data_IF_618891516194
#
_entry.id   IF_618891516194
#
_cell.length_a   1.000
_cell.length_b   1.000
_cell.length_c   1.000
_cell.angle_alpha   90.00
_cell.angle_beta   90.00
_cell.angle_gamma   90.00
#
_symmetry.space_group_name_H-M   'P 1'
#
loop_
_entity.id
_entity.type
_entity.pdbx_description
1 polymer ?
#
# COMPACT_ATOMS: atom_id res chain seq x y z
N UNK A 1 -26.80 5.88 26.06
CA UNK A 1 -25.94 4.16 26.28
C UNK A 1 -24.56 4.28 26.44
N UNK A 2 -24.17 3.66 27.53
CA UNK A 2 -23.55 3.41 28.39
C UNK A 2 -22.50 2.72 27.27
N UNK A 3 -21.57 3.83 26.96
CA UNK A 3 -20.50 3.52 25.99
C UNK A 3 -19.55 2.35 26.66
N UNK A 4 -19.25 1.34 26.90
CA UNK A 4 -18.29 1.06 27.55
C UNK A 4 -16.93 1.31 27.42
N UNK A 5 -16.51 1.61 28.34
CA UNK A 5 -15.01 2.53 27.92
C UNK A 5 -13.61 1.55 28.07
N UNK A 6 -12.91 0.79 26.59
CA UNK A 6 -12.01 0.34 27.04
C UNK A 6 -10.60 0.73 26.76
N UNK A 7 -10.02 0.24 28.21
CA UNK A 7 -8.69 1.07 28.11
C UNK A 7 -7.82 0.01 27.67
N UNK A 8 -6.69 0.31 27.01
CA UNK A 8 -5.98 -0.51 25.96
C UNK A 8 -4.81 -1.18 27.34
N UNK A 9 -4.30 -1.11 28.54
CA UNK A 9 -3.65 -1.94 29.20
C UNK A 9 -4.54 -3.07 29.64
N UNK A 10 -5.93 -2.71 29.64
CA UNK A 10 -7.20 -4.13 30.07
C UNK A 10 -7.84 -4.63 28.91
N UNK A 11 -7.30 -4.83 27.80
CA UNK A 11 -7.67 -5.07 27.14
C UNK A 11 -7.96 -6.81 27.01
N UNK A 12 -8.96 -7.27 26.07
CA UNK A 12 -8.96 -8.53 25.94
C UNK A 12 -9.37 -8.35 24.54
N UNK A 13 -8.04 -9.36 24.07
CA UNK A 13 -8.13 -9.77 22.99
C UNK A 13 -9.19 -10.26 21.82
N UNK A 14 -9.45 -11.47 22.87
CA UNK A 14 -10.34 -12.11 22.52
C UNK A 14 -10.49 -13.43 23.02
N UNK A 15 -11.40 -14.64 22.73
CA UNK A 15 -11.02 -16.36 23.09
C UNK A 15 -10.62 -17.28 22.67
N UNK A 16 -10.31 -18.09 22.48
CA UNK A 16 -9.78 -19.78 21.85
C UNK A 16 -11.38 -19.90 22.17
N UNK A 17 -12.24 -20.71 20.78
CA UNK A 17 -13.10 -21.64 20.78
C UNK A 17 -12.64 -22.81 20.66
N UNK A 18 -13.02 -23.87 20.69
CA UNK A 18 -13.06 -25.92 20.42
C UNK A 18 -13.59 -25.72 19.16
N UNK A 19 -13.26 -26.04 18.36
CA UNK A 19 -13.73 -26.97 16.90
C UNK A 19 -13.53 -28.26 16.44
N UNK A 20 -12.79 -29.15 17.83
CA UNK A 20 -12.95 -30.32 17.73
C UNK A 20 -10.92 -30.73 17.62
N UNK A 21 -10.68 -30.57 16.28
CA UNK A 21 -9.35 -31.13 16.46
C UNK A 21 -8.25 -29.71 16.71
N UNK A 22 -8.70 -28.76 16.44
CA UNK A 22 -8.20 -27.23 16.56
C UNK A 22 -8.86 -25.92 17.67
N UNK A 23 -8.48 -25.32 17.57
CA UNK A 23 -9.01 -24.22 18.33
C UNK A 23 -8.69 -22.80 17.46
N UNK A 24 -10.15 -22.46 17.18
CA UNK A 24 -10.53 -21.19 16.92
C UNK A 24 -10.36 -19.91 17.12
N UNK A 25 -9.44 -18.78 17.14
CA UNK A 25 -9.32 -17.62 18.40
C UNK A 25 -10.81 -16.84 17.59
N UNK A 26 -11.22 -16.49 18.44
CA UNK A 26 -12.72 -15.27 18.37
C UNK A 26 -12.19 -13.86 18.76
N UNK A 27 -11.91 -13.21 18.10
CA UNK A 27 -11.42 -11.25 18.67
C UNK A 27 -12.83 -10.97 19.19
N UNK A 28 -12.23 -9.99 20.57
CA UNK A 28 -13.56 -9.12 20.76
C UNK A 28 -13.76 -7.93 20.15
N UNK A 29 -15.28 -7.44 20.02
CA UNK A 29 -15.29 -5.93 19.01
C UNK A 29 -14.91 -5.29 19.49
N UNK A 30 -14.43 -4.43 18.61
CA UNK A 30 -13.55 -3.21 18.80
C UNK A 30 -14.49 -1.82 18.52
N UNK A 31 -16.02 -2.00 18.18
CA UNK A 31 -16.82 -0.60 18.00
C UNK A 31 -17.40 -0.13 19.19
N UNK A 32 -16.41 0.89 20.09
CA UNK A 32 -16.59 0.94 21.53
C UNK A 32 -15.66 2.03 21.60
N UNK A 33 -15.79 3.10 22.69
CA UNK A 33 -14.68 3.98 23.25
C UNK A 33 -13.18 3.71 23.83
N UNK A 34 -11.99 4.42 23.42
CA UNK A 34 -11.18 3.67 24.09
C UNK A 34 -10.73 4.90 24.40
N UNK A 35 -9.60 4.83 25.36
CA UNK A 35 -8.68 5.28 26.27
C UNK A 35 -7.36 4.67 26.63
N UNK A 36 -6.32 4.94 27.05
CA UNK A 36 -5.48 4.51 27.53
C UNK A 36 -3.89 5.47 28.31
N UNK A 37 -3.29 4.66 29.03
CA UNK A 37 -3.03 5.56 30.58
C UNK A 37 -1.63 5.73 29.61
N UNK A 38 -0.63 4.91 28.52
CA UNK A 38 0.82 5.00 28.42
C UNK A 38 0.84 6.36 27.90
N UNK A 39 1.86 7.36 28.51
CA UNK A 39 2.25 8.49 27.87
C UNK A 39 2.68 8.51 26.56
N UNK A 40 3.42 7.63 26.50
CA UNK A 40 4.17 7.38 25.13
C UNK A 40 3.06 7.22 23.80
N UNK A 41 2.56 7.00 23.88
CA UNK A 41 1.23 6.91 22.71
C UNK A 41 0.68 8.35 22.45
N UNK A 42 0.67 9.28 23.43
CA UNK A 42 0.49 10.38 23.48
C UNK A 42 1.38 11.39 22.24
N UNK A 43 3.03 10.94 23.08
CA UNK A 43 3.71 11.94 22.45
C UNK A 43 3.98 11.17 21.20
N UNK A 44 3.89 9.88 21.12
CA UNK A 44 4.03 9.44 19.58
C UNK A 44 2.69 9.42 18.75
N UNK A 45 1.34 9.74 19.12
CA UNK A 45 0.51 10.38 18.49
C UNK A 45 0.31 11.95 18.23
N UNK A 46 0.91 12.70 18.82
CA UNK A 46 1.11 13.79 18.68
C UNK A 46 2.31 14.43 17.20
N UNK A 47 3.43 13.39 17.20
CA UNK A 47 4.28 13.52 16.43
C UNK A 47 3.88 12.69 15.20
N UNK A 48 3.34 11.57 15.12
CA UNK A 48 2.67 11.52 13.72
C UNK A 48 1.95 12.30 13.13
N UNK A 49 0.63 12.77 13.94
CA UNK A 49 -0.19 13.86 13.06
C UNK A 49 0.60 15.01 12.68
N UNK A 50 1.70 15.42 13.06
CA UNK A 50 2.42 16.62 12.37
C UNK A 50 3.54 16.10 11.70
N UNK A 51 3.70 15.00 11.14
CA UNK A 51 4.71 14.27 10.19
C UNK A 51 3.51 14.15 8.90
N UNK A 52 2.40 13.51 8.91
CA UNK A 52 1.32 13.56 8.81
C UNK A 52 0.97 14.54 7.85
N UNK A 53 0.57 15.49 8.44
CA UNK A 53 -0.13 17.09 8.30
C UNK A 53 1.14 17.69 7.65
N UNK A 54 2.47 17.23 7.81
CA UNK A 54 3.68 17.89 6.82
C UNK A 54 3.48 17.24 5.51
N UNK A 55 3.10 15.48 5.44
CA UNK A 55 3.55 15.18 3.95
C UNK A 55 2.29 15.48 3.40
N UNK A 56 0.78 15.79 3.45
CA UNK A 56 -0.36 16.29 3.56
C UNK A 56 0.14 17.79 2.58
N UNK A 57 0.96 18.61 3.23
CA UNK A 57 1.37 20.01 2.83
C UNK A 57 2.35 19.97 1.36
N UNK A 58 3.35 18.70 1.04
CA UNK A 58 3.58 18.54 0.15
C UNK A 58 2.82 18.08 -0.78
N UNK A 59 1.85 17.27 -0.83
CA UNK A 59 1.29 16.76 -1.87
C UNK A 59 0.11 17.77 -2.71
N UNK A 60 -0.05 18.68 -1.74
CA UNK A 60 -0.74 19.78 -2.49
C UNK A 60 -0.75 21.16 -2.92
N UNK A 61 0.83 21.15 -3.05
CA UNK A 61 1.63 22.36 -3.27
C UNK A 61 2.26 21.73 -4.80
N UNK A 62 2.41 20.57 -5.00
CA UNK A 62 3.49 19.93 -6.01
C UNK A 62 2.76 20.01 -7.19
N UNK A 63 3.18 20.41 -8.59
CA UNK A 63 2.48 20.95 -9.70
C UNK A 63 3.09 19.15 -10.43
N UNK A 64 1.70 18.63 -11.15
CA UNK A 64 1.85 17.52 -11.26
C UNK A 64 1.85 16.24 -10.60
N UNK A 65 1.83 16.35 -9.21
CA UNK A 65 1.63 15.47 -8.16
C UNK A 65 1.49 14.09 -8.75
N UNK A 66 0.48 13.90 -9.25
CA UNK A 66 0.26 12.94 -10.04
C UNK A 66 0.74 11.78 -10.51
N UNK A 67 1.96 12.39 -11.27
CA UNK A 67 2.83 11.77 -11.56
C UNK A 67 3.70 10.67 -10.90
N UNK A 68 4.05 11.65 -9.98
CA UNK A 68 5.15 11.35 -8.30
C UNK A 68 4.36 10.07 -7.42
N UNK A 69 3.11 10.62 -7.42
CA UNK A 69 2.02 9.44 -6.79
C UNK A 69 1.94 7.80 -7.83
N UNK A 70 2.08 7.96 -9.01
CA UNK A 70 1.88 6.65 -9.32
C UNK A 70 3.82 6.14 -8.95
N UNK A 71 4.88 6.51 -8.95
CA UNK A 71 5.94 6.10 -8.38
C UNK A 71 5.49 5.40 -6.85
N UNK A 72 5.06 6.08 -6.04
CA UNK A 72 4.74 5.71 -4.75
C UNK A 72 3.82 4.33 -4.46
N UNK A 73 2.71 4.46 -5.19
CA UNK A 73 1.85 3.41 -5.72
C UNK A 73 2.02 2.04 -5.93
N UNK A 74 3.56 2.13 -6.75
CA UNK A 74 4.49 1.34 -7.34
C UNK A 74 5.51 0.93 -6.63
N UNK A 75 5.77 1.38 -5.74
CA UNK A 75 7.00 0.64 -4.72
C UNK A 75 5.81 0.39 -3.56
N UNK A 76 4.80 1.06 -3.47
CA UNK A 76 3.66 0.52 -2.03
C UNK A 76 3.32 -1.00 -3.03
N UNK A 77 2.98 -1.45 -3.97
CA UNK A 77 2.45 -2.44 -4.35
C UNK A 77 3.43 -3.63 -4.73
N UNK A 78 4.95 -3.31 -4.91
CA UNK A 78 5.93 -4.34 -4.57
C UNK A 78 6.36 -4.67 -3.24
N UNK A 79 6.81 -3.62 -2.59
CA UNK A 79 7.04 -3.96 -0.97
C UNK A 79 5.49 -4.50 -0.34
N UNK A 80 4.54 -4.36 -0.34
CA UNK A 80 3.82 -4.82 0.13
C UNK A 80 3.55 -6.55 -0.47
N UNK A 81 3.60 -6.63 -1.57
CA UNK A 81 3.67 -8.07 -2.36
C UNK A 81 4.67 -9.01 -1.93
N UNK A 82 5.72 -8.18 -1.61
CA UNK A 82 7.25 -8.74 -1.35
C UNK A 82 6.77 -9.02 0.12
N UNK A 83 5.79 -8.48 1.34
CA UNK A 83 6.04 -9.11 2.55
C UNK A 83 4.94 -10.68 2.51
N UNK A 84 4.35 -10.87 1.34
CA UNK A 84 3.54 -12.03 0.85
C UNK A 84 4.57 -12.90 0.15
N UNK A 85 5.78 -12.68 0.08
CA UNK A 85 6.63 -13.79 -0.83
C UNK A 85 6.84 -13.43 -2.13
N UNK A 86 6.15 -12.33 -2.57
CA UNK A 86 6.46 -12.08 -4.40
C UNK A 86 7.96 -11.85 -4.47
N UNK A 87 8.33 -12.40 -5.51
CA UNK A 87 10.00 -11.44 -5.39
C UNK A 87 10.17 -10.97 -6.87
N UNK A 88 9.64 -9.87 -6.75
CA UNK A 88 10.26 -9.23 -7.79
C UNK A 88 10.69 -7.45 -7.23
N UNK A 89 11.79 -7.04 -8.65
CA UNK A 89 12.17 -5.78 -7.96
C UNK A 89 11.75 -4.41 -8.71
N UNK A 90 11.76 -3.49 -8.30
CA UNK A 90 11.38 -2.08 -8.35
C UNK A 90 11.17 -2.50 -10.14
N UNK A 91 12.87 -1.99 -10.44
CA UNK A 91 12.93 -2.27 -12.12
C UNK A 91 11.67 -3.18 -12.88
N UNK A 92 12.07 -4.40 -12.34
CA UNK A 92 11.24 -5.34 -13.00
C UNK A 92 9.93 -4.90 -12.74
N UNK A 93 9.04 -4.23 -12.08
CA UNK A 93 7.90 -4.25 -12.49
C UNK A 93 7.22 -2.87 -13.25
N UNK A 94 8.53 -1.99 -14.10
CA UNK A 94 8.25 -1.39 -15.21
C UNK A 94 8.81 -1.95 -16.03
N UNK A 95 9.32 -2.74 -16.58
CA UNK A 95 9.53 -3.84 -17.51
C UNK A 95 8.28 -4.34 -18.52
N UNK A 96 7.76 -4.40 -19.41
CA UNK A 96 7.26 -5.09 -20.22
C UNK A 96 7.14 -6.54 -20.12
N UNK A 97 5.93 -7.38 -19.66
CA UNK A 97 6.27 -9.17 -19.21
C UNK A 97 6.36 -9.71 -19.72
N UNK A 98 6.37 -9.32 -21.23
CA UNK A 98 6.83 -10.57 -22.63
C UNK A 98 8.38 -10.71 -22.22
N UNK A 99 8.94 -10.06 -21.89
CA UNK A 99 10.31 -9.79 -21.73
C UNK A 99 11.20 -10.49 -20.39
N UNK A 100 9.87 -10.66 -19.50
CA UNK A 100 9.76 -11.26 -18.30
C UNK A 100 10.41 -13.17 -18.80
N UNK A 101 10.93 -13.81 -17.28
CA UNK A 101 10.40 -15.26 -17.57
C UNK A 101 8.98 -15.54 -16.65
N UNK A 102 8.66 -16.62 -16.71
CA UNK A 102 6.95 -17.24 -16.55
C UNK A 102 6.90 -16.78 -14.81
N UNK A 103 7.66 -16.78 -14.22
CA UNK A 103 7.81 -16.84 -12.76
C UNK A 103 7.74 -15.50 -12.04
N UNK A 104 8.69 -14.66 -13.10
CA UNK A 104 8.28 -13.21 -12.92
C UNK A 104 7.24 -12.59 -13.76
N UNK A 105 6.59 -13.29 -14.41
CA UNK A 105 5.15 -12.53 -14.70
C UNK A 105 4.38 -12.59 -14.19
N UNK A 106 3.95 -14.03 -13.51
CA UNK A 106 3.36 -14.03 -12.05
C UNK A 106 3.05 -13.05 -11.10
N UNK A 107 4.33 -12.68 -10.38
CA UNK A 107 4.99 -11.95 -9.56
C UNK A 107 4.96 -10.36 -9.71
N UNK A 108 5.08 -10.03 -10.84
CA UNK A 108 4.62 -8.61 -11.74
C UNK A 108 2.95 -8.49 -11.90
N UNK A 109 2.78 -9.35 -12.45
CA UNK A 109 0.94 -9.08 -12.36
C UNK A 109 0.63 -9.17 -10.88
N UNK A 110 0.90 -10.00 -9.79
CA UNK A 110 0.64 -9.45 -8.95
C UNK A 110 0.51 -7.96 -8.59
N UNK A 111 2.07 -7.34 -8.95
CA UNK A 111 2.34 -6.16 -7.99
C UNK A 111 0.88 -5.27 -9.15
N UNK A 112 1.08 -5.74 -10.77
CA UNK A 112 -0.10 -4.40 -11.15
C UNK A 112 -1.41 -4.93 -10.85
N UNK A 113 -1.34 -5.75 -10.09
CA UNK A 113 -3.34 -6.09 -9.77
C UNK A 113 -3.26 -5.16 -8.56
N UNK A 114 -2.16 -5.13 -7.88
CA UNK A 114 -2.08 -4.36 -5.95
C UNK A 114 -2.46 -3.07 -6.74
N UNK A 115 -1.58 -2.19 -7.50
CA UNK A 115 -1.92 -1.00 -7.90
C UNK A 115 -3.05 -1.02 -8.51
N UNK A 116 -3.78 -1.78 -9.48
CA UNK A 116 -5.11 -1.59 -9.88
C UNK A 116 -5.88 -1.48 -9.23
N UNK A 117 -5.99 -2.62 -7.87
CA UNK A 117 -6.52 -2.41 -6.54
C UNK A 117 -6.89 -1.30 -5.78
N UNK A 118 -5.52 -0.75 -5.79
CA UNK A 118 -5.46 0.72 -5.14
C UNK A 118 -5.99 1.77 -5.92
N UNK A 119 -5.88 2.00 -6.98
CA UNK A 119 -6.45 2.78 -8.02
C UNK A 119 -7.98 2.85 -7.94
N UNK A 120 -8.71 1.82 -7.47
CA UNK A 120 -9.93 1.45 -8.14
C UNK A 120 -10.67 2.11 -6.32
N UNK A 121 -9.47 1.46 -5.16
CA UNK A 121 -10.26 2.01 -3.91
C UNK A 121 -10.26 3.75 -3.83
N UNK A 122 -8.83 3.90 -4.61
CA UNK A 122 -8.76 5.54 -4.34
C UNK A 122 -9.79 6.67 -5.17
N UNK A 123 -10.51 5.77 -6.71
CA UNK A 123 -10.98 6.66 -7.57
C UNK A 123 -12.99 6.93 -7.13
N UNK A 124 -13.00 4.98 -6.33
CA UNK A 124 -14.28 5.01 -5.53
C UNK A 124 -14.60 6.12 -4.47
N UNK A 125 -13.43 6.16 -3.72
CA UNK A 125 -13.27 7.64 -2.79
C UNK A 125 -13.84 8.66 -2.92
N UNK A 126 -12.59 8.89 -4.09
CA UNK A 126 -12.49 10.49 -4.00
C UNK A 126 -13.66 11.36 -5.01
N UNK A 127 -13.68 9.90 -6.32
CA UNK A 127 -14.90 10.53 -8.01
C UNK A 127 -16.06 10.21 -6.84
N UNK A 128 -16.42 8.69 -6.15
CA UNK A 128 -17.85 8.06 -6.15
C UNK A 128 -18.55 8.55 -5.31
N UNK A 129 -17.78 9.62 -3.82
CA UNK A 129 -18.01 9.72 -2.61
C UNK A 129 -18.26 8.40 -1.94
N UNK A 130 -17.54 7.04 -2.27
CA UNK A 130 -18.05 5.98 -1.79
C UNK A 130 -17.19 5.58 -0.88
N UNK A 131 -18.21 5.43 0.69
CA UNK A 131 -17.65 4.88 1.74
C UNK A 131 -17.00 3.42 2.02
N UNK A 132 -15.79 3.52 2.94
CA UNK A 132 -15.13 2.55 2.90
C UNK A 132 -16.33 1.12 3.80
N UNK A 133 -16.50 0.34 2.93
CA UNK A 133 -17.82 -1.14 3.53
C UNK A 133 -16.86 -2.05 2.72
N UNK A 134 -17.56 -3.52 3.78
CA UNK A 134 -17.62 -4.49 3.22
C UNK A 134 -17.63 -4.81 1.60
N UNK A 135 -18.51 -3.76 1.04
CA UNK A 135 -18.31 -3.84 -0.69
C UNK A 135 -17.36 -3.64 -1.12
N UNK A 136 -16.67 -2.22 -0.78
CA UNK A 136 -15.48 -1.91 -1.12
C UNK A 136 -14.40 -2.48 -1.27
N UNK A 137 -14.31 -3.07 0.24
CA UNK A 137 -13.13 -4.38 0.32
C UNK A 137 -13.18 -5.70 -0.17
N UNK A 138 -14.46 -6.01 -0.95
CA UNK A 138 -14.61 -6.92 -1.42
C UNK A 138 -14.10 -6.45 -3.56
N UNK A 139 -14.41 -5.61 -3.42
CA UNK A 139 -14.23 -5.13 -4.82
C UNK A 139 -12.69 -4.88 -5.54
N UNK A 140 -11.98 -4.44 -4.13
CA UNK A 140 -10.71 -4.48 -3.70
C UNK A 140 -10.01 -5.63 -4.04
N UNK A 141 -10.38 -7.02 -3.17
CA UNK A 141 -9.76 -8.00 -2.91
C UNK A 141 -10.43 -8.69 -4.62
N UNK A 142 -11.17 -8.60 -5.26
CA UNK A 142 -11.24 -9.07 -6.33
C UNK A 142 -10.39 -8.68 -7.40
N UNK A 143 -10.59 -7.58 -7.56
CA UNK A 143 -8.80 -7.20 -8.06
C UNK A 143 -7.75 -7.60 -8.07
N UNK A 144 -7.84 -7.51 -6.87
CA UNK A 144 -5.92 -8.21 -6.06
C UNK A 144 -6.07 -9.17 -6.57
N UNK A 145 -6.99 -10.04 -6.79
CA UNK A 145 -6.22 -11.66 -7.12
C UNK A 145 -6.93 -12.22 -8.80
N UNK A 146 -7.33 -11.11 -9.60
CA UNK A 146 -7.44 -11.53 -10.46
C UNK A 146 -6.49 -12.13 -11.77
N UNK A 147 -6.75 -13.52 -12.35
CA UNK A 147 -5.43 -13.72 -13.16
C UNK A 147 -4.39 -14.08 -12.52
N UNK A 148 -3.78 -14.11 -11.04
CA UNK A 148 -2.49 -14.41 -10.07
C UNK A 148 -2.96 -15.38 -9.20
N UNK A 149 -2.27 -15.86 -8.50
CA UNK A 149 -2.08 -17.24 -7.21
C UNK A 149 -3.19 -16.45 -6.42
N UNK A 150 -4.05 -17.34 -6.45
CA UNK A 150 -5.19 -17.37 -5.26
C UNK A 150 -6.74 -17.17 -6.14
N UNK A 151 -6.40 -16.84 -7.46
CA UNK A 151 -7.60 -16.19 -8.44
C UNK A 151 -8.64 -17.42 -8.28
N UNK A 152 -8.64 -19.14 -7.62
CA UNK A 152 -9.26 -20.23 -7.72
C UNK A 152 -10.12 -20.06 -6.30
N UNK A 153 -9.15 -18.68 -5.23
CA UNK A 153 -9.76 -18.81 -3.65
C UNK A 153 -11.04 -17.34 -3.62
N UNK A 154 -11.84 -17.79 -4.36
CA UNK A 154 -12.96 -17.05 -4.78
C UNK A 154 -12.62 -15.56 -4.21
N UNK A 155 -12.05 -14.66 -5.46
CA UNK A 155 -11.89 -13.23 -5.64
C UNK A 155 -13.09 -12.34 -5.42
N UNK A 156 -13.33 -11.09 -4.08
CA UNK A 156 -14.49 -10.51 -4.24
C UNK A 156 -15.40 -11.43 -3.00
N UNK A 157 -15.08 -12.50 -2.83
CA UNK A 157 -16.10 -13.55 -1.68
C UNK A 157 -15.34 -13.36 -0.08
N UNK A 158 -15.81 -13.27 0.97
CA UNK A 158 -15.51 -13.87 2.15
C UNK A 158 -15.53 -15.49 2.05
N UNK A 159 -14.86 -15.68 2.98
CA UNK A 159 -14.61 -17.44 3.21
C UNK A 159 -15.92 -18.00 3.45
N UNK A 160 -15.89 -18.76 2.90
CA UNK A 160 -17.15 -19.65 3.63
C UNK A 160 -16.69 -21.14 4.74
N UNK A 161 -15.09 -21.39 4.46
CA UNK A 161 -14.26 -22.39 4.69
C UNK A 161 -13.18 -21.98 5.86
N UNK A 162 -12.48 -22.17 6.48
CA UNK A 162 -11.73 -22.29 7.65
C UNK A 162 -10.70 -21.82 7.37
N UNK A 163 -9.96 -20.82 7.05
CA UNK A 163 -8.52 -20.59 6.87
C UNK A 163 -7.41 -20.68 8.08
N UNK A 164 -5.81 -20.93 8.11
CA UNK A 164 -5.28 -20.76 9.32
C UNK A 164 -3.50 -19.81 8.71
N UNK A 165 -3.42 -19.72 9.35
CA UNK A 165 -1.77 -18.93 9.39
C UNK A 165 -0.81 -19.93 10.24
N UNK A 166 0.51 -20.23 9.07
CA UNK A 166 1.64 -21.13 9.77
C UNK A 166 1.24 -22.58 9.62
N UNK A 167 1.89 -23.62 9.33
CA UNK A 167 1.37 -24.88 9.83
C UNK A 167 0.88 -25.76 8.44
N UNK A 168 0.59 -27.00 8.11
CA UNK A 168 -0.01 -27.62 7.08
C UNK A 168 -1.40 -27.76 6.85
N UNK A 169 -2.03 -27.33 8.92
CA UNK A 169 -3.41 -27.81 8.86
C UNK A 169 -3.61 -27.16 10.04
N UNK A 170 -5.22 -26.81 10.71
CA UNK A 170 -5.39 -25.62 11.22
C UNK A 170 -4.77 -26.77 12.77
N UNK A 171 -4.90 -27.61 12.86
CA UNK A 171 -4.19 -27.86 14.53
C UNK A 171 -2.65 -28.18 14.79
N UNK A 172 -2.19 -27.59 13.28
CA UNK A 172 -0.43 -27.53 13.66
C UNK A 172 -0.31 -25.88 13.20
N UNK A 173 -1.08 -25.28 12.82
CA UNK A 173 -1.61 -24.04 12.52
C UNK A 173 -0.49 -22.73 13.80
N UNK A 174 0.24 -21.85 13.48
CA UNK A 174 0.59 -20.95 14.65
C UNK A 174 -0.50 -19.94 15.00
N UNK A 175 -1.56 -19.83 13.59
CA UNK A 175 -2.72 -18.82 14.39
C UNK A 175 -3.89 -19.12 13.60
N UNK A 176 -5.20 -19.62 14.19
CA UNK A 176 -6.58 -20.37 13.45
C UNK A 176 -7.57 -18.45 13.54
N UNK A 177 -7.47 -18.22 12.26
CA UNK A 177 -8.42 -16.78 12.63
C UNK A 177 -10.25 -17.46 13.32
N UNK A 178 -11.03 -16.90 13.54
CA UNK A 178 -12.55 -17.19 13.57
C UNK A 178 -12.82 -17.93 12.71
N UNK A 179 -14.09 -18.57 13.13
CA UNK A 179 -14.67 -19.73 12.40
C UNK A 179 -15.90 -18.55 11.01
N UNK A 180 -15.53 -18.88 9.73
CA UNK A 180 -16.91 -18.39 9.25
C UNK A 180 -18.00 -17.94 9.50
N UNK A 181 -18.57 -18.72 10.09
CA UNK A 181 -19.82 -18.00 11.12
C UNK A 181 -20.04 -16.63 11.55
N UNK A 182 -18.76 -16.53 11.76
CA UNK A 182 -18.48 -15.18 12.71
C UNK A 182 -18.03 -14.10 11.89
N UNK A 183 -17.68 -14.45 10.98
CA UNK A 183 -17.70 -12.84 9.74
C UNK A 183 -18.37 -11.85 9.85
N UNK A 184 -19.54 -12.10 9.96
CA UNK A 184 -20.64 -11.17 9.28
C UNK A 184 -20.66 -10.46 10.92
N UNK A 185 -20.86 -11.09 11.66
CA UNK A 185 -20.90 -9.78 12.76
C UNK A 185 -19.49 -9.12 13.02
N UNK A 186 -18.25 -9.66 13.35
CA UNK A 186 -16.83 -9.15 13.38
C UNK A 186 -16.75 -7.87 12.16
N UNK A 187 -17.53 -8.14 10.62
CA UNK A 187 -17.23 -7.33 9.68
C UNK A 187 -18.34 -6.24 9.72
N UNK A 188 -19.32 -6.71 10.50
CA UNK A 188 -20.19 -6.04 10.70
C UNK A 188 -19.64 -4.60 11.95
N UNK A 189 -19.07 -5.07 12.36
CA UNK A 189 -18.37 -4.57 13.92
C UNK A 189 -17.09 -3.74 13.31
N UNK A 190 -16.94 -3.77 12.22
CA UNK A 190 -15.26 -3.33 11.92
C UNK A 190 -16.26 -2.13 11.17
N UNK A 191 -16.95 -2.23 10.13
CA UNK A 191 -17.41 -1.26 9.49
C UNK A 191 -18.20 -0.46 10.34
N UNK A 192 -19.08 -0.45 11.41
CA UNK A 192 -19.61 0.20 12.21
C UNK A 192 -18.32 1.29 12.93
N UNK A 193 -17.08 0.48 13.32
CA UNK A 193 -16.18 1.25 13.95
C UNK A 193 -15.54 2.27 13.17
N UNK A 194 -15.22 2.33 11.87
CA UNK A 194 -15.04 3.25 10.33
C UNK A 194 -15.74 4.09 11.21
N UNK A 195 -17.09 3.94 10.73
CA UNK A 195 -17.79 5.15 10.50
C UNK A 195 -18.76 5.64 11.89
N UNK A 196 -18.15 5.08 13.00
CA UNK A 196 -18.66 5.87 14.60
C UNK A 196 -18.07 7.12 14.72
N UNK A 197 -19.25 8.04 14.65
CA UNK A 197 -18.80 9.27 15.00
C UNK A 197 -19.02 9.69 16.41
N UNK A 198 -19.79 8.53 16.85
CA UNK A 198 -20.09 9.08 18.52
C UNK A 198 -18.86 8.40 19.76
N UNK A 199 -17.72 7.81 18.85
CA UNK A 199 -16.67 7.34 19.61
C UNK A 199 -15.45 8.26 19.41
N UNK A 200 -14.78 8.62 20.56
CA UNK A 200 -13.81 10.29 20.71
C UNK A 200 -12.37 9.42 20.36
N UNK A 201 -11.69 8.37 19.24
CA UNK A 201 -10.66 8.50 19.35
C UNK A 201 -10.18 8.91 18.01
N UNK A 202 -8.86 9.18 18.04
CA UNK A 202 -8.21 9.67 17.33
C UNK A 202 -7.89 8.77 15.88
N UNK A 203 -8.10 9.35 14.86
CA UNK A 203 -8.07 8.64 13.60
C UNK A 203 -6.71 7.68 13.23
N UNK A 204 -5.75 8.00 13.32
CA UNK A 204 -4.33 6.96 13.55
C UNK A 204 -4.30 6.01 14.27
N UNK A 205 -5.08 6.02 15.60
CA UNK A 205 -5.50 5.21 16.57
C UNK A 205 -6.65 4.05 15.75
N UNK A 206 -8.02 4.65 15.24
CA UNK A 206 -8.68 3.94 14.92
C UNK A 206 -7.94 3.19 13.93
N UNK A 207 -6.94 3.60 13.18
CA UNK A 207 -6.40 2.83 11.80
C UNK A 207 -5.69 1.59 12.02
N UNK A 208 -4.83 1.77 13.36
CA UNK A 208 -4.14 0.95 13.63
C UNK A 208 -4.88 0.05 14.33
N UNK A 209 -5.94 -0.06 15.09
CA UNK A 209 -6.87 -0.95 15.69
C UNK A 209 -7.40 -1.91 14.38
N UNK A 210 -8.22 -0.83 12.81
CA UNK A 210 -8.61 -1.70 12.22
C UNK A 210 -8.13 -2.71 11.63
N UNK A 211 -6.51 -1.86 11.15
CA UNK A 211 -5.35 -3.05 10.69
C UNK A 211 -5.38 -4.32 11.29
N UNK A 212 -4.95 -4.46 12.77
CA UNK A 212 -4.79 -5.31 13.51
C UNK A 212 -6.53 -6.47 13.72
N UNK A 213 -7.29 -5.69 13.65
CA UNK A 213 -8.53 -6.30 13.72
C UNK A 213 -8.71 -7.18 12.61
N UNK A 214 -8.57 -6.50 11.07
CA UNK A 214 -9.00 -6.96 9.78
C UNK A 214 -7.89 -8.37 9.78
N UNK A 215 -6.40 -8.10 10.06
CA UNK A 215 -5.55 -8.89 10.01
C UNK A 215 -5.96 -10.35 11.25
N UNK A 216 -6.71 -10.05 12.24
CA UNK A 216 -6.89 -10.98 12.94
C UNK A 216 -8.45 -12.28 12.53
N UNK A 217 -9.08 -11.26 11.79
CA UNK A 217 -10.63 -11.62 11.03
C UNK A 217 -9.97 -12.64 9.96
N UNK A 218 -9.08 -12.35 9.29
CA UNK A 218 -8.71 -12.90 8.34
C UNK A 218 -9.89 -13.29 7.35
N UNK A 219 -10.60 -12.32 6.34
CA UNK A 219 -11.66 -12.96 5.96
C UNK A 219 -11.90 -13.34 4.91
N UNK A 220 -10.73 -13.52 4.09
CA UNK A 220 -10.60 -14.28 2.74
C UNK A 220 -9.83 -15.60 2.91
N UNK A 221 -9.52 -15.98 1.94
CA UNK A 221 -8.63 -17.47 1.80
C UNK A 221 -7.48 -17.01 1.26
N UNK A 222 -7.29 -15.58 0.95
CA UNK A 222 -5.66 -15.27 0.22
C UNK A 222 -5.98 -13.57 0.29
N UNK A 223 -4.73 -12.89 0.18
CA UNK A 223 -4.77 -11.58 -0.15
C UNK A 223 -5.07 -10.43 1.04
N UNK A 224 -5.32 -11.40 2.26
CA UNK A 224 -5.86 -10.57 3.42
C UNK A 224 -4.35 -9.56 3.88
N UNK A 225 -3.56 -9.73 4.05
CA UNK A 225 -2.05 -8.72 4.40
C UNK A 225 -2.57 -7.73 3.38
N UNK A 226 -2.28 -7.70 1.64
CA UNK A 226 -2.33 -6.85 0.88
C UNK A 226 -3.58 -5.79 1.09
N UNK A 227 -5.38 -6.32 1.06
CA UNK A 227 -5.95 -5.59 1.63
C UNK A 227 -6.16 -5.03 2.72
N UNK A 228 -5.66 -5.34 4.00
CA UNK A 228 -5.16 -4.84 5.23
C UNK A 228 -4.52 -3.72 5.02
N UNK A 229 -3.82 -3.58 3.67
CA UNK A 229 -2.34 -2.45 4.18
C UNK A 229 -2.88 -1.43 3.06
N UNK A 230 -4.20 -2.29 1.98
CA UNK A 230 -4.84 -1.06 1.40
C UNK A 230 -5.65 -0.12 1.84
N UNK A 231 -6.29 -0.93 3.36
CA UNK A 231 -7.12 -0.04 3.98
C UNK A 231 -6.57 1.26 4.51
N UNK A 232 -5.58 1.43 5.04
CA UNK A 232 -5.15 2.69 5.66
C UNK A 232 -5.05 3.75 4.44
N UNK A 233 -4.20 3.44 3.74
CA UNK A 233 -4.61 4.57 2.93
C UNK A 233 -5.67 5.51 2.44
N UNK A 234 -6.41 4.27 2.25
CA UNK A 234 -8.09 4.73 1.75
C UNK A 234 -8.65 5.40 2.83
N UNK A 235 -8.62 4.40 4.00
CA UNK A 235 -8.77 5.50 5.27
C UNK A 235 -8.55 7.13 5.66
N UNK A 236 -7.42 7.08 5.28
CA UNK A 236 -6.90 8.55 5.71
C UNK A 236 -7.58 9.03 4.34
N UNK A 237 -7.73 8.86 2.89
CA UNK A 237 -8.42 9.41 2.10
C UNK A 237 -9.82 9.79 2.54
N UNK A 238 -10.66 8.76 3.03
CA UNK A 238 -11.85 8.73 3.11
C UNK A 238 -12.30 9.78 4.35
N UNK A 239 -11.28 9.78 5.52
CA UNK A 239 -11.63 10.66 6.27
C UNK A 239 -10.93 12.19 6.08
N UNK A 240 -10.26 12.49 4.92
CA UNK A 240 -9.46 13.60 4.35
C UNK A 240 -8.39 13.98 5.72
N UNK A 241 -7.70 13.01 6.11
CA UNK A 241 -6.37 13.60 6.73
C UNK A 241 -4.92 13.47 5.86
N UNK A 242 -5.51 13.10 4.53
CA UNK A 242 -4.94 13.28 3.47
C UNK A 242 -5.32 13.25 2.24
N UNK A 243 -5.40 14.68 1.19
CA UNK A 243 -5.80 14.62 -0.11
C UNK A 243 -5.64 14.02 -1.18
N UNK A 244 -4.44 12.99 -1.20
CA UNK A 244 -3.24 13.07 -2.24
C UNK A 244 -3.65 11.34 -1.68
N UNK A 245 -3.24 10.23 -2.47
CA UNK A 245 -2.74 9.12 -1.88
C UNK A 245 -1.25 9.01 -2.11
N UNK A 246 -0.48 9.84 -0.89
CA UNK A 246 0.95 9.84 -0.40
C UNK A 246 1.61 8.96 0.27
N UNK A 247 0.71 8.48 1.02
CA UNK A 247 1.45 7.40 2.25
C UNK A 247 1.13 6.08 2.09
N UNK A 248 2.23 5.10 2.42
CA UNK A 248 2.30 3.94 1.54
C UNK A 248 3.70 2.84 2.62
N UNK A 249 3.04 2.55 3.72
CA UNK A 249 3.58 1.92 5.11
C UNK A 249 4.40 0.61 4.54
N UNK A 250 3.93 -0.09 3.60
CA UNK A 250 4.87 -1.22 3.32
C UNK A 250 6.21 -1.11 2.93
N UNK A 251 6.84 -0.49 2.58
CA UNK A 251 8.28 -0.07 2.67
C UNK A 251 8.65 -0.40 4.16
N UNK A 252 8.11 0.31 5.58
CA UNK A 252 8.43 0.27 6.69
C UNK A 252 8.04 -1.09 7.70
N UNK A 253 7.03 -2.05 6.78
CA UNK A 253 6.98 -2.80 7.24
C UNK A 253 7.12 -4.52 7.11
N UNK A 254 7.74 -4.06 5.26
CA UNK A 254 8.99 -5.05 5.11
C UNK A 254 10.41 -4.93 5.30
N UNK A 255 10.82 -3.67 5.90
CA UNK A 255 12.30 -3.96 6.21
C UNK A 255 11.89 -4.39 8.13
N UNK A 256 11.08 -3.95 8.56
CA UNK A 256 10.51 -4.67 9.96
C UNK A 256 9.84 -5.96 10.05
N UNK A 257 10.18 -7.11 9.03
CA UNK A 257 8.71 -7.76 8.43
C UNK A 257 8.68 -9.00 9.84
N UNK A 258 9.44 -9.04 10.86
CA UNK A 258 9.32 -9.76 12.19
C UNK A 258 8.86 -9.44 13.26
N UNK A 259 9.40 -7.76 13.40
CA UNK A 259 8.33 -6.71 14.94
C UNK A 259 6.86 -6.58 14.00
N UNK A 260 6.27 -7.03 13.09
CA UNK A 260 5.20 -6.51 12.68
C UNK A 260 4.60 -7.81 12.88
N UNK A 261 4.98 -8.76 12.52
CA UNK A 261 3.91 -9.80 12.96
C UNK A 261 4.51 -10.34 14.34
N UNK A 262 5.44 -10.08 15.01
CA UNK A 262 5.22 -10.35 16.25
C UNK A 262 3.94 -9.30 17.22
N UNK A 263 4.01 -8.08 16.81
CA UNK A 263 3.58 -7.25 17.11
C UNK A 263 1.90 -7.63 17.32
N UNK A 264 1.39 -7.93 16.33
CA UNK A 264 0.54 -8.38 15.93
C UNK A 264 -0.26 -9.77 16.84
N UNK A 265 0.87 -10.66 16.54
CA UNK A 265 0.59 -12.24 17.36
C UNK A 265 0.94 -11.49 19.10
N UNK A 266 1.12 -10.23 19.44
CA UNK A 266 1.12 -10.43 21.09
C UNK A 266 0.05 -9.68 21.29
N UNK A 267 -0.67 -8.65 20.51
CA UNK A 267 -2.12 -8.69 20.84
C UNK A 267 -3.14 -9.91 20.69
N UNK A 268 -3.07 -10.55 19.94
CA UNK A 268 -3.62 -12.31 20.06
C UNK A 268 -3.00 -12.87 21.66
N UNK A 269 -2.05 -12.90 21.58
CA UNK A 269 -1.66 -13.94 22.67
C UNK A 269 -1.52 -13.67 24.18
N UNK A 270 -1.68 -12.02 23.92
CA UNK A 270 -1.27 -11.72 25.10
C UNK A 270 -1.37 -9.86 25.23
N UNK A 271 -2.93 -10.00 24.58
CA UNK A 271 -3.25 -8.63 25.04
C UNK A 271 -3.02 -7.58 24.61
N UNK A 272 -1.92 -6.92 24.14
CA UNK A 272 -0.70 -6.37 24.03
C UNK A 272 -1.28 -5.04 22.86
N UNK A 273 -2.09 -4.80 23.26
CA UNK A 273 -2.67 -3.77 22.44
C UNK A 273 -1.78 -2.67 21.99
N UNK A 274 -1.32 -2.00 23.46
CA UNK A 274 -0.54 -0.57 23.49
C UNK A 274 0.94 -0.92 22.81
N UNK A 275 1.26 -1.83 22.83
CA UNK A 275 2.40 -2.26 21.76
C UNK A 275 2.62 -2.79 20.91
N UNK A 276 1.05 -2.80 19.74
CA UNK A 276 0.71 -2.89 18.87
C UNK A 276 0.72 -1.17 18.74
N UNK A 277 0.46 -0.59 19.08
CA UNK A 277 -0.27 0.93 19.20
C UNK A 277 1.08 1.49 18.61
N UNK A 278 1.98 0.87 19.99
CA UNK A 278 3.20 1.74 19.62
C UNK A 278 3.84 1.82 18.54
N UNK A 279 4.30 0.25 17.76
CA UNK A 279 4.79 0.07 16.93
C UNK A 279 3.93 0.68 15.23
N UNK A 280 2.60 0.94 15.47
CA UNK A 280 1.88 1.48 14.67
C UNK A 280 2.21 3.11 14.20
N UNK A 281 2.22 3.68 15.11
CA UNK A 281 2.69 4.94 15.45
C UNK A 281 3.88 5.41 15.17
N UNK A 282 5.20 4.63 15.23
CA UNK A 282 6.19 4.52 14.89
C UNK A 282 6.54 4.58 13.37
N UNK A 283 5.92 3.16 12.57
CA UNK A 283 6.05 3.13 11.17
C UNK A 283 5.41 4.27 10.81
N UNK A 284 4.01 4.68 11.14
CA UNK A 284 3.26 6.06 10.35
C UNK A 284 4.34 7.73 10.30
N UNK A 285 5.23 7.82 11.55
CA UNK A 285 6.03 8.54 11.81
C UNK A 285 6.68 8.65 10.53
N UNK A 286 7.86 7.42 10.56
CA UNK A 286 8.87 7.04 10.01
C UNK A 286 8.21 6.90 8.20
N UNK A 287 7.27 6.10 8.05
CA UNK A 287 6.24 6.52 6.42
C UNK A 287 6.63 7.90 5.98
N UNK A 288 6.08 8.69 7.22
CA UNK A 288 5.50 10.36 6.65
C UNK A 288 6.84 10.87 6.61
N UNK A 289 7.61 10.81 6.97
CA UNK A 289 9.01 11.31 7.08
C UNK A 289 9.74 10.84 5.58
N UNK A 290 10.13 9.49 5.52
CA UNK A 290 10.35 9.28 3.96
C UNK A 290 9.46 9.71 2.73
N UNK A 291 8.10 9.74 2.97
CA UNK A 291 7.42 10.18 1.82
C UNK A 291 7.73 11.45 1.79
N UNK A 292 7.82 12.23 2.41
CA UNK A 292 8.27 13.34 2.70
C UNK A 292 9.77 14.31 1.79
N UNK A 293 10.43 13.01 2.47
CA UNK A 293 12.34 13.11 1.82
C UNK A 293 12.15 13.26 0.10
N UNK A 294 10.88 12.01 -0.39
CA UNK A 294 11.23 11.80 -1.89
C UNK A 294 10.31 12.78 -2.42
N UNK A 295 9.45 13.57 -1.79
CA UNK A 295 8.95 14.44 -2.63
C UNK A 295 10.16 15.64 -2.36
N UNK A 296 10.70 15.98 -1.88
CA UNK A 296 11.66 17.12 -1.90
C UNK A 296 12.77 16.85 -2.79
N UNK A 297 13.27 15.55 -2.57
CA UNK A 297 14.29 15.40 -3.86
C UNK A 297 13.77 15.42 -5.01
N UNK A 298 12.40 14.42 -5.45
CA UNK A 298 11.44 14.77 -6.64
C UNK A 298 11.31 16.15 -7.14
N UNK A 299 11.05 17.05 -6.15
CA UNK A 299 11.37 18.32 -6.75
C UNK A 299 12.52 19.14 -7.10
N UNK A 300 13.28 19.03 -6.56
CA UNK A 300 14.96 19.60 -6.93
C UNK A 300 15.40 18.78 -7.75
N UNK A 301 14.75 17.41 -8.49
CA UNK A 301 15.48 17.05 -9.56
C UNK A 301 14.18 17.69 -10.22
N UNK A 302 13.26 17.69 -10.76
CA UNK A 302 12.17 18.46 -11.81
C UNK A 302 12.93 19.43 -11.85
N UNK A 303 13.06 20.52 -10.76
CA UNK A 303 13.88 21.88 -11.13
C UNK A 303 15.13 21.85 -11.91
N UNK A 304 15.75 21.34 -11.50
CA UNK A 304 17.18 20.84 -12.32
C UNK A 304 16.90 20.21 -14.13
N UNK A 305 15.95 19.32 -14.07
CA UNK A 305 15.53 18.71 -15.10
C UNK A 305 14.87 20.14 -16.31
N UNK A 306 14.20 20.83 -15.10
CA UNK A 306 13.28 22.26 -16.08
C UNK A 306 14.69 23.21 -16.63
N UNK A 307 15.63 23.09 -15.93
CA UNK A 307 16.96 24.62 -16.05
C UNK A 307 17.35 23.41 -16.82
N UNK A 308 17.62 22.07 -17.12
CA UNK A 308 18.32 21.24 -18.36
C UNK A 308 17.40 21.99 -19.66
N UNK A 309 16.33 21.53 -19.33
CA UNK A 309 15.54 21.39 -20.36
C UNK A 309 15.81 22.70 -21.23
N UNK A 310 15.82 23.84 -20.94
CA UNK A 310 16.00 25.49 -21.16
C UNK A 310 16.79 25.33 -22.18
N UNK A 311 18.14 24.16 -21.92
CA UNK A 311 19.65 24.41 -22.50
C UNK A 311 19.51 23.12 -24.13
N UNK A 312 18.52 22.22 -23.84
CA UNK A 312 18.52 21.13 -24.72
C UNK A 312 17.86 21.79 -26.19
N UNK A 313 18.62 21.51 -27.45
CA UNK A 313 17.98 21.33 -29.01
C UNK A 313 16.62 20.43 -29.24
N UNK A 314 16.13 21.19 -29.79
CA UNK A 314 14.59 20.33 -29.92
C UNK A 314 13.28 20.95 -30.00
N UNK A 315 12.77 20.57 -30.02
CA UNK A 315 11.00 20.84 -29.62
C UNK A 315 10.91 20.52 -28.36
N UNK A 316 10.92 21.62 -26.85
CA UNK A 316 10.64 21.98 -25.63
C UNK A 316 9.42 21.09 -25.45
N UNK A 317 8.47 21.40 -25.97
CA UNK A 317 6.77 20.64 -25.56
C UNK A 317 6.82 19.16 -25.96
N UNK A 318 8.08 18.73 -26.85
CA UNK A 318 7.73 17.19 -27.16
C UNK A 318 9.04 16.64 -26.17
N UNK A 319 10.29 17.33 -25.72
CA UNK A 319 10.69 17.16 -24.51
C UNK A 319 10.43 16.47 -22.88
N UNK A 320 9.08 17.69 -23.23
CA UNK A 320 8.55 17.92 -21.93
C UNK A 320 7.71 16.60 -21.48
N UNK A 321 6.71 16.35 -23.10
CA UNK A 321 6.60 15.33 -22.61
C UNK A 321 7.14 13.95 -22.56
N UNK A 322 8.56 13.72 -22.72
CA UNK A 322 9.46 12.61 -22.52
C UNK A 322 9.46 12.77 -21.08
N UNK A 323 9.93 13.73 -20.55
CA UNK A 323 10.21 13.84 -18.95
C UNK A 323 8.99 12.88 -17.92
N UNK A 324 7.44 13.49 -18.32
CA UNK A 324 6.24 13.63 -18.56
C UNK A 324 6.27 11.80 -18.59
N UNK A 325 6.42 11.27 -19.06
CA UNK A 325 6.27 10.06 -19.45
C UNK A 325 7.16 9.39 -18.67
N UNK A 326 8.36 9.41 -18.52
CA UNK A 326 9.72 9.13 -17.70
C UNK A 326 9.33 9.08 -16.12
N UNK A 327 8.97 10.17 -15.55
CA UNK A 327 7.91 10.23 -14.22
C UNK A 327 6.97 9.35 -14.07
N UNK A 328 5.90 9.41 -15.04
CA UNK A 328 5.07 7.91 -14.97
C UNK A 328 5.39 6.77 -15.08
N UNK A 329 6.84 6.65 -15.57
CA UNK A 329 6.69 4.74 -15.74
C UNK A 329 8.59 5.36 -15.61
N UNK A 330 9.52 4.95 -15.03
CA UNK A 330 10.73 5.50 -14.96
C UNK A 330 11.85 4.63 -16.06
N UNK A 331 10.94 3.60 -16.71
CA UNK A 331 11.61 2.94 -17.32
C UNK A 331 11.05 2.45 -18.51
N UNK A 332 11.55 2.41 -19.97
CA UNK A 332 10.65 2.96 -20.94
C UNK A 332 11.43 2.62 -22.39
N UNK A 333 10.40 1.40 -23.17
CA UNK A 333 11.22 1.60 -24.82
C UNK A 333 10.87 2.63 -25.25
N UNK A 334 11.23 2.54 -26.08
CA UNK A 334 10.76 3.54 -27.46
C UNK A 334 10.11 3.34 -28.19
N UNK A 335 9.05 2.08 -28.54
CA UNK A 335 7.99 2.07 -28.75
C UNK A 335 6.84 2.58 -27.73
N UNK A 336 7.13 2.23 -26.57
CA UNK A 336 6.17 2.71 -25.35
C UNK A 336 5.98 4.31 -25.54
N UNK A 337 7.52 4.72 -25.41
CA UNK A 337 7.57 6.10 -25.51
C UNK A 337 6.55 7.17 -26.17
N UNK A 338 7.16 6.20 -27.61
CA UNK A 338 6.45 6.67 -29.07
C UNK A 338 4.63 6.92 -29.37
N UNK A 339 4.41 5.54 -28.70
CA UNK A 339 2.75 5.42 -27.86
C UNK A 339 2.27 6.45 -27.34
N UNK A 340 3.20 6.73 -25.83
CA UNK A 340 2.57 7.48 -24.88
C UNK A 340 1.99 9.41 -25.19
N UNK A 341 3.77 9.19 -26.05
CA UNK A 341 3.58 11.24 -26.58
C UNK A 341 2.87 10.96 -27.68
N UNK A 342 2.64 10.36 -28.07
CA UNK A 342 1.63 10.32 -29.61
C UNK A 342 2.68 11.00 -30.82
N UNK A 343 4.10 10.29 -30.81
CA UNK A 343 4.95 10.75 -32.09
C UNK A 343 5.50 9.49 -32.65
N UNK A 344 6.30 9.68 -33.63
CA UNK A 344 6.88 8.91 -34.57
C UNK A 344 7.83 7.86 -33.45
N UNK A 345 8.14 6.62 -34.02
CA UNK A 345 9.24 5.96 -33.56
C UNK A 345 10.51 6.88 -33.65
N UNK A 346 10.99 7.47 -35.15
CA UNK A 346 11.58 8.15 -35.13
C UNK A 346 12.07 9.25 -34.63
N UNK A 347 11.19 10.12 -34.26
CA UNK A 347 10.38 11.24 -33.12
C UNK A 347 11.41 11.17 -32.22
N UNK A 348 10.67 10.05 -30.85
CA UNK A 348 10.62 9.61 -29.96
C UNK A 348 12.45 9.18 -29.82
N UNK A 349 12.82 7.96 -30.48
CA UNK A 349 14.43 8.13 -30.58
C UNK A 349 15.40 9.33 -30.44
N UNK A 350 15.04 10.12 -31.41
CA UNK A 350 16.21 11.34 -31.69
C UNK A 350 15.86 11.99 -30.36
N UNK A 351 14.18 12.02 -29.62
CA UNK A 351 14.31 12.98 -28.29
C UNK A 351 15.10 11.87 -27.36
N UNK A 352 15.15 10.54 -26.99
CA UNK A 352 15.67 9.95 -26.21
C UNK A 352 17.35 9.90 -26.28
N UNK A 353 17.81 10.03 -27.99
CA UNK A 353 19.12 9.89 -27.68
C UNK A 353 19.58 11.35 -27.59
N UNK A 354 19.03 12.50 -27.60
CA UNK A 354 19.25 13.81 -27.14
C UNK A 354 19.17 13.65 -25.53
N UNK A 355 18.50 13.14 -24.93
CA UNK A 355 18.28 13.02 -23.41
C UNK A 355 19.99 12.03 -22.94
N UNK A 356 19.92 11.29 -23.66
CA UNK A 356 21.25 10.04 -23.36
C UNK A 356 22.42 10.83 -23.61
N UNK A 357 22.44 11.60 -24.22
CA UNK A 357 23.94 12.62 -24.83
C UNK A 357 23.62 13.92 -23.92
N UNK A 358 22.60 13.82 -23.18
CA UNK A 358 22.82 14.62 -21.78
C UNK A 358 22.96 14.37 -20.54
N UNK A 359 23.55 12.98 -20.24
CA UNK A 359 23.44 12.18 -19.00
C UNK A 359 22.16 12.36 -18.39
N UNK A 360 20.81 12.36 -18.70
CA UNK A 360 19.67 12.55 -18.25
C UNK A 360 19.07 11.04 -18.33
N UNK A 361 19.20 10.35 -19.35
CA UNK A 361 18.74 8.71 -19.27
C UNK A 361 19.65 8.28 -19.61
N UNK A 362 19.91 6.87 -19.14
CA UNK A 362 20.62 6.00 -19.07
C UNK A 362 20.23 4.68 -19.93
N UNK A 363 20.98 4.17 -20.92
CA UNK A 363 20.64 2.96 -21.78
C UNK A 363 20.37 1.90 -20.68
N UNK A 364 19.50 0.99 -20.70
CA UNK A 364 19.10 0.14 -19.53
C UNK A 364 19.00 -1.18 -20.31
N UNK A 365 19.82 -2.30 -19.93
CA UNK A 365 19.89 -3.58 -20.63
C UNK A 365 19.62 -4.89 -19.78
N UNK A 366 18.62 -5.21 -20.23
CA UNK A 366 17.95 -6.09 -19.38
C UNK A 366 18.04 -7.80 -20.35
N UNK A 367 18.87 -8.23 -19.53
CA UNK A 367 19.04 -10.03 -20.08
C UNK A 367 18.03 -10.40 -20.77
N UNK A 368 18.06 -10.74 -22.08
CA UNK A 368 17.03 -11.58 -22.91
C UNK A 368 15.75 -11.05 -23.52
N UNK A 369 15.74 -9.46 -23.18
CA UNK A 369 15.28 -8.88 -23.81
C UNK A 369 15.30 -8.49 -25.72
N UNK A 370 14.05 -8.41 -26.05
CA UNK A 370 14.46 -7.61 -27.68
C UNK A 370 14.17 -6.73 -27.76
N UNK A 371 13.91 -5.81 -27.05
CA UNK A 371 14.23 -4.24 -27.01
C UNK A 371 14.84 -3.31 -26.33
N UNK A 372 15.77 -2.60 -26.91
CA UNK A 372 16.33 -1.34 -25.56
C UNK A 372 15.48 -0.54 -24.96
N UNK A 373 15.81 -0.89 -23.85
CA UNK A 373 15.18 0.18 -22.14
C UNK A 373 16.16 1.27 -22.39
N UNK A 374 15.21 2.46 -21.56
CA UNK A 374 15.86 3.29 -21.45
C UNK A 374 15.52 4.06 -19.50
N UNK A 375 15.93 4.60 -18.89
CA UNK A 375 16.01 4.59 -17.52
C UNK A 375 16.22 5.68 -17.45
N UNK A 376 15.24 6.64 -16.33
CA UNK A 376 15.89 8.06 -15.50
C UNK A 376 16.37 7.42 -14.03
N UNK A 377 17.04 6.65 -14.21
CA UNK A 377 18.62 6.44 -12.76
C UNK A 377 17.89 7.39 -11.57
N UNK A 378 18.37 8.96 -11.97
CA UNK A 378 18.23 9.75 -11.06
C UNK A 378 16.84 10.06 -10.21
N UNK A 379 15.98 9.45 -11.11
CA UNK A 379 14.57 9.86 -10.52
C UNK A 379 14.32 8.27 -9.75
N UNK A 380 14.71 7.13 -10.47
CA UNK A 380 14.20 5.77 -9.84
C UNK A 380 15.17 5.80 -8.46
N UNK A 381 16.29 6.18 -8.20
CA UNK A 381 17.04 6.01 -7.10
C UNK A 381 16.42 6.87 -5.90
N UNK A 382 15.70 7.85 -5.94
CA UNK A 382 15.08 8.25 -4.95
C UNK A 382 14.07 7.61 -3.96
N UNK A 383 13.74 6.35 -5.15
CA UNK A 383 12.14 5.61 -4.34
C UNK A 383 12.72 4.18 -3.73
N UNK A 384 13.97 3.64 -4.29
CA UNK A 384 14.35 2.26 -4.11
C UNK A 384 15.33 2.45 -2.96
#
# INVERSE_FOLDING_TARGET
MNTETTQFENFESGYYQNMGDFKSFIPSYINKEWVWMNPQINMLLSIADQELGKLEMYSDRIPNVELYIQMHISIEANKSSKIEGTKTTIEEDFIDIEDLTPEKRDDQQEVKNYITAMNHGINRIINDDFPISTRLIKEIHEKLLFGVRGERKTPGQYRTTQNWIGGNKPSDANFVPPPASELNNLLSDLENFIHNEQIYVPHLIKIAILHYQFETIHPFLDGNGRVGRLIIPLYLLSNKLLSKPCFYISNYLEKNRIQYYDALDRVRHFNDLSGWIIFFLQAVIETARVGREKFENVLLLVDKHNEQLTKLKGNKENLRAVFNAFYASPILTITKLSQTIGVTYNTARNLVNTLVAAEILDEFDIPGSRHNHYVMSDYLLIFV
#
